data_IF_218008399550
#
_entry.id   IF_218008399550
#
_cell.length_a   1.000
_cell.length_b   1.000
_cell.length_c   1.000
_cell.angle_alpha   90.00
_cell.angle_beta   90.00
_cell.angle_gamma   90.00
#
_symmetry.space_group_name_H-M   'P 1'
#
loop_
_entity.id
_entity.type
_entity.pdbx_description
1 polymer ?
#
# COMPACT_ATOMS: atom_id res chain seq x y z
N UNK A 1 -19.60 -0.37 -16.33
CA UNK A 1 -18.10 -1.41 -16.42
C UNK A 1 -17.43 -1.27 -17.54
N UNK A 2 -18.50 -1.73 -18.73
CA UNK A 2 -17.87 -1.53 -20.18
C UNK A 2 -17.17 -0.38 -20.67
N UNK A 3 -17.91 0.48 -20.43
CA UNK A 3 -17.51 1.92 -20.64
C UNK A 3 -15.91 2.34 -20.13
N UNK A 4 -15.66 2.35 -18.52
CA UNK A 4 -14.73 2.22 -18.51
C UNK A 4 -13.17 1.43 -19.08
N UNK A 5 -14.02 -0.09 -19.44
CA UNK A 5 -12.99 -0.97 -19.98
C UNK A 5 -12.60 0.05 -21.38
N UNK A 6 -13.45 0.39 -22.10
CA UNK A 6 -13.14 0.91 -23.79
C UNK A 6 -12.61 2.49 -23.04
N UNK A 7 -12.84 2.90 -22.18
CA UNK A 7 -11.60 4.13 -22.03
C UNK A 7 -10.31 3.76 -21.94
N UNK A 8 -10.22 2.88 -20.81
CA UNK A 8 -9.16 2.53 -20.35
C UNK A 8 -7.94 1.61 -21.32
N UNK A 9 -8.75 1.12 -22.43
CA UNK A 9 -8.14 0.54 -23.75
C UNK A 9 -7.92 2.13 -24.89
N UNK A 10 -8.74 2.78 -24.58
CA UNK A 10 -8.15 4.02 -25.91
C UNK A 10 -7.75 4.71 -25.46
N UNK A 11 -7.25 4.67 -24.06
CA UNK A 11 -6.17 5.47 -23.59
C UNK A 11 -4.80 5.05 -23.15
N UNK A 12 -4.32 3.37 -23.29
CA UNK A 12 -3.47 2.56 -23.50
C UNK A 12 -3.09 2.72 -25.04
N UNK A 13 -4.35 2.42 -25.99
CA UNK A 13 -3.66 3.13 -27.40
C UNK A 13 -3.56 4.15 -27.65
N UNK A 14 -3.94 5.55 -26.93
CA UNK A 14 -3.54 6.67 -27.16
C UNK A 14 -1.81 7.05 -26.86
N UNK A 15 -1.39 6.46 -25.47
CA UNK A 15 -0.29 6.20 -25.34
C UNK A 15 0.79 5.15 -25.79
N UNK A 16 0.28 4.93 -27.05
CA UNK A 16 1.36 3.72 -27.65
C UNK A 16 1.55 2.54 -26.59
N UNK A 17 0.24 1.81 -26.03
CA UNK A 17 0.64 0.64 -25.29
C UNK A 17 -0.96 -0.21 -26.47
N UNK A 18 -0.41 -1.12 -26.34
CA UNK A 18 -1.37 -2.27 -26.92
C UNK A 18 -1.64 -2.81 -26.03
N UNK A 19 -2.05 -3.03 -24.85
CA UNK A 19 -2.50 -3.27 -23.69
C UNK A 19 -2.72 -2.39 -22.46
N UNK A 20 -4.07 -2.67 -21.57
CA UNK A 20 -4.13 -1.65 -20.36
C UNK A 20 -3.07 -2.01 -19.75
N UNK A 21 -3.03 -3.61 -19.33
CA UNK A 21 -1.95 -4.47 -18.23
C UNK A 21 -0.47 -3.60 -18.60
N UNK A 22 0.11 -3.55 -19.95
CA UNK A 22 1.22 -2.93 -20.77
C UNK A 22 1.34 -1.56 -19.93
N UNK A 23 0.63 -0.37 -20.04
CA UNK A 23 0.09 0.51 -19.65
C UNK A 23 0.45 0.68 -18.00
N UNK A 24 -0.11 0.26 -17.39
CA UNK A 24 -0.15 -0.24 -15.92
C UNK A 24 1.13 -0.03 -15.29
N UNK A 25 1.27 -1.25 -16.38
CA UNK A 25 3.43 -1.46 -15.37
C UNK A 25 4.07 -1.04 -15.94
N UNK A 26 3.96 0.11 -16.74
CA UNK A 26 5.10 1.29 -17.36
C UNK A 26 4.65 2.50 -15.94
N UNK A 27 3.46 2.66 -15.86
CA UNK A 27 3.45 3.33 -15.06
C UNK A 27 3.44 2.94 -13.56
N UNK A 28 3.78 1.83 -13.15
CA UNK A 28 4.08 1.09 -12.01
C UNK A 28 5.78 0.96 -12.12
N UNK A 29 6.41 1.02 -12.96
CA UNK A 29 7.65 1.25 -13.24
C UNK A 29 8.34 2.51 -13.61
N UNK A 30 7.56 3.60 -13.92
CA UNK A 30 8.03 5.24 -13.70
C UNK A 30 7.83 5.62 -12.26
N UNK A 31 6.98 5.17 -11.37
CA UNK A 31 6.77 5.51 -9.80
C UNK A 31 7.88 4.50 -9.54
N UNK A 32 8.52 3.70 -9.71
CA UNK A 32 9.80 2.95 -9.31
C UNK A 32 10.93 3.76 -9.75
N UNK A 33 10.86 4.00 -10.77
CA UNK A 33 12.13 4.57 -11.65
C UNK A 33 12.40 6.26 -10.80
N UNK A 34 11.11 6.84 -10.62
CA UNK A 34 10.78 8.19 -9.85
C UNK A 34 11.48 8.09 -8.09
N UNK A 35 11.46 7.16 -7.62
CA UNK A 35 11.68 6.60 -6.01
C UNK A 35 13.09 6.27 -6.38
N UNK A 36 13.31 5.31 -7.18
CA UNK A 36 14.92 5.41 -6.99
C UNK A 36 15.92 6.40 -7.23
N UNK A 37 15.15 7.47 -7.55
CA UNK A 37 16.28 8.30 -8.26
C UNK A 37 16.05 9.76 -7.15
N UNK A 38 15.64 9.23 -6.02
CA UNK A 38 15.42 10.10 -4.43
C UNK A 38 14.26 10.43 -4.35
N UNK A 39 12.89 9.78 -4.91
CA UNK A 39 11.55 10.46 -4.46
C UNK A 39 10.97 10.04 -3.59
N UNK A 40 10.40 9.80 -3.36
CA UNK A 40 8.78 9.45 -1.74
C UNK A 40 7.51 9.18 -2.40
N UNK A 41 7.53 7.83 -1.95
CA UNK A 41 5.86 6.98 -2.21
C UNK A 41 5.30 6.75 -0.87
N UNK A 42 4.19 7.63 -0.93
CA UNK A 42 3.24 7.51 -0.17
C UNK A 42 2.00 6.34 -0.52
N UNK A 43 1.65 5.70 -0.56
CA UNK A 43 0.65 4.46 -0.63
C UNK A 43 -0.42 3.96 -0.05
N UNK A 44 -1.10 4.17 0.16
CA UNK A 44 -2.63 3.55 0.82
C UNK A 44 -3.34 2.47 0.25
N UNK A 45 -4.19 1.36 1.18
CA UNK A 45 -5.27 0.78 0.69
C UNK A 45 -4.51 -0.51 -0.24
N UNK A 46 -5.47 -0.80 -1.42
CA UNK A 46 -5.16 -1.56 -2.53
C UNK A 46 -3.63 -1.03 -3.46
N UNK A 47 -3.32 0.08 -3.56
CA UNK A 47 -2.68 0.69 -4.23
C UNK A 47 -0.91 0.06 -3.39
N UNK A 48 -1.18 -0.61 -2.03
CA UNK A 48 -0.30 -0.99 -1.54
C UNK A 48 0.57 -2.63 -2.10
N UNK A 49 -0.28 -2.99 -2.14
CA UNK A 49 0.02 -4.26 -2.63
C UNK A 49 -0.13 -4.94 -4.30
N UNK A 50 -1.37 -4.08 -4.60
CA UNK A 50 -1.16 -4.41 -6.48
C UNK A 50 -0.37 -3.48 -6.83
N UNK A 51 0.50 -2.59 -6.40
CA UNK A 51 2.00 -1.59 -7.23
C UNK A 51 2.74 -2.80 -6.49
N UNK A 52 2.85 -3.39 -5.78
CA UNK A 52 4.07 -4.34 -5.59
C UNK A 52 3.60 -5.80 -6.93
N UNK A 53 2.53 -6.23 -7.09
CA UNK A 53 2.18 -7.57 -7.82
C UNK A 53 3.14 -7.06 -8.94
N UNK A 54 2.58 -6.16 -9.64
CA UNK A 54 2.52 -4.96 -10.80
C UNK A 54 4.06 -5.28 -11.25
N UNK A 55 5.03 -4.76 -10.10
CA UNK A 55 6.32 -4.56 -10.17
C UNK A 55 7.13 -6.02 -10.59
N UNK A 56 6.65 -6.85 -9.62
CA UNK A 56 6.91 -8.55 -9.65
C UNK A 56 6.44 -9.55 -11.14
N UNK A 57 5.40 -8.93 -11.70
CA UNK A 57 5.21 -9.31 -12.59
C UNK A 57 5.81 -8.75 -13.67
N UNK A 58 6.61 -8.26 -13.96
CA UNK A 58 7.48 -7.42 -15.03
C UNK A 58 7.30 -8.30 -16.24
N UNK A 59 7.75 -9.47 -15.87
CA UNK A 59 7.73 -10.97 -16.75
C UNK A 59 6.91 -11.58 -17.34
N UNK A 60 5.49 -11.51 -16.53
CA UNK A 60 4.31 -12.65 -17.26
C UNK A 60 3.13 -11.82 -17.12
N UNK A 61 2.42 -12.18 -17.94
CA UNK A 61 1.10 -11.79 -17.74
C UNK A 61 0.12 -12.23 -16.68
N UNK A 62 -0.44 -11.27 -15.67
CA UNK A 62 -1.01 -11.85 -14.53
C UNK A 62 -2.59 -11.26 -14.74
N UNK A 63 -3.21 -10.42 -16.13
CA UNK A 63 -4.42 -10.43 -16.23
C UNK A 63 -5.15 -11.22 -16.61
N UNK A 64 -6.41 -11.30 -16.03
CA UNK A 64 -7.62 -12.44 -16.38
C UNK A 64 -8.05 -11.98 -17.58
N UNK A 65 -8.72 -12.77 -18.57
CA UNK A 65 -9.42 -12.48 -20.00
C UNK A 65 -10.50 -12.06 -19.97
N UNK A 66 -11.17 -11.80 -18.75
CA UNK A 66 -12.00 -10.84 -18.30
C UNK A 66 -11.66 -9.14 -18.63
N UNK A 67 -10.81 -9.18 -18.22
CA UNK A 67 -10.13 -7.53 -18.12
C UNK A 67 -9.56 -6.93 -19.68
N UNK A 68 -8.70 -7.97 -20.00
CA UNK A 68 -7.67 -7.58 -21.34
C UNK A 68 -8.23 -8.35 -22.48
N UNK A 69 -8.85 -9.49 -22.65
CA UNK A 69 -9.38 -9.70 -23.39
C UNK A 69 -8.40 -11.27 -24.07
N UNK A 70 -7.31 -11.78 -23.39
CA UNK A 70 -6.46 -12.23 -23.60
C UNK A 70 -5.90 -13.32 -22.07
N UNK A 71 -5.89 -14.30 -22.21
CA UNK A 71 -5.71 -15.43 -21.30
C UNK A 71 -4.84 -14.73 -20.25
N UNK A 72 -4.52 -14.98 -18.70
CA UNK A 72 -2.89 -14.86 -17.98
C UNK A 72 -2.38 -16.16 -18.00
N UNK A 73 -1.08 -15.95 -18.08
CA UNK A 73 0.15 -16.61 -17.87
C UNK A 73 -0.06 -17.87 -16.95
N UNK A 74 -1.03 -19.23 -17.12
CA UNK A 74 -0.89 -20.38 -16.34
C UNK A 74 0.33 -20.47 -15.13
N UNK A 75 1.27 -20.29 -15.53
CA UNK A 75 2.75 -20.36 -14.81
C UNK A 75 3.16 -18.69 -14.06
N UNK A 76 2.12 -18.08 -14.23
CA UNK A 76 2.66 -16.01 -13.48
C UNK A 76 3.31 -16.61 -12.10
N UNK A 77 2.78 -17.41 -10.90
CA UNK A 77 3.42 -17.41 -9.93
C UNK A 77 5.09 -17.77 -9.73
N UNK A 78 5.39 -18.81 -11.00
CA UNK A 78 7.00 -19.01 -10.67
C UNK A 78 8.04 -17.91 -11.51
N UNK A 79 6.96 -17.21 -12.05
CA UNK A 79 7.65 -16.15 -12.81
C UNK A 79 8.05 -14.69 -12.13
N UNK A 80 7.23 -14.41 -11.07
CA UNK A 80 7.71 -13.44 -10.27
C UNK A 80 9.11 -13.48 -9.55
N UNK A 81 9.52 -12.01 -9.87
CA UNK A 81 10.81 -11.30 -9.84
C UNK A 81 10.34 -10.09 -8.48
N UNK A 82 10.74 -11.11 -7.10
CA UNK A 82 10.30 -10.02 -6.00
C UNK A 82 11.65 -9.18 -5.50
N UNK A 83 12.72 -9.28 -6.66
CA UNK A 83 13.73 -8.58 -6.29
C UNK A 83 13.07 -6.97 -7.03
N UNK A 84 12.32 -6.82 -7.47
CA UNK A 84 11.68 -5.30 -8.42
C UNK A 84 10.61 -5.10 -7.02
N UNK A 85 10.13 -5.84 -6.35
CA UNK A 85 9.04 -5.39 -5.51
C UNK A 85 9.95 -4.35 -4.00
N UNK A 86 9.24 -3.42 -3.56
CA UNK A 86 9.58 -2.56 -2.49
C UNK A 86 9.23 -3.35 -1.13
N UNK A 87 8.24 -3.87 -1.04
CA UNK A 87 7.56 -4.25 0.54
C UNK A 87 7.52 -5.69 0.43
N UNK A 88 6.92 -6.58 -0.47
CA UNK A 88 7.04 -7.75 -0.47
C UNK A 88 7.47 -8.80 -1.20
N UNK A 89 7.54 -9.96 -0.48
CA UNK A 89 8.51 -10.91 -1.13
C UNK A 89 7.35 -12.10 -0.77
N UNK A 90 7.97 -12.89 -1.66
CA UNK A 90 6.92 -14.78 -1.60
C UNK A 90 5.59 -15.11 -1.22
N UNK A 91 4.89 -13.84 -2.07
CA UNK A 91 3.54 -13.90 -1.93
C UNK A 91 2.69 -14.76 -3.26
N UNK A 92 1.77 -15.20 -2.74
CA UNK A 92 0.69 -16.29 -3.82
C UNK A 92 -0.44 -15.29 -4.13
N UNK A 93 0.12 -14.63 -5.59
CA UNK A 93 -1.34 -14.99 -6.36
C UNK A 93 -2.90 -15.21 -6.47
N UNK A 94 -3.81 -14.91 -6.28
CA UNK A 94 -5.36 -15.29 -6.58
C UNK A 94 -5.88 -14.36 -7.37
N UNK A 95 -5.28 -15.33 -8.56
CA UNK A 95 -5.60 -15.42 -10.13
C UNK A 95 -7.73 -15.25 -10.23
N UNK A 96 -8.74 -15.75 -9.35
CA UNK A 96 -9.76 -15.50 -9.55
C UNK A 96 -10.01 -14.09 -9.64
N UNK A 97 -11.01 -13.72 -10.09
CA UNK A 97 -11.65 -12.16 -10.72
C UNK A 97 -12.78 -12.58 -9.74
N UNK A 98 -13.31 -13.89 -9.15
CA UNK A 98 -14.37 -13.74 -8.43
C UNK A 98 -13.80 -13.78 -6.36
N UNK A 99 -12.41 -13.65 -6.54
CA UNK A 99 -11.82 -13.28 -4.89
C UNK A 99 -11.87 -12.04 -5.09
N UNK A 100 -11.98 -11.25 -3.82
CA UNK A 100 -11.84 -9.92 -3.90
C UNK A 100 -10.51 -9.33 -3.60
N UNK A 101 -9.47 -10.13 -2.91
CA UNK A 101 -7.96 -10.03 -2.49
C UNK A 101 -7.09 -10.44 -3.84
N UNK A 102 -5.81 -9.91 -4.31
CA UNK A 102 -5.21 -10.24 -5.65
C UNK A 102 -4.15 -10.96 -5.17
N UNK A 103 -3.56 -11.20 -3.97
CA UNK A 103 -3.07 -12.06 -3.12
C UNK A 103 -3.02 -12.24 -1.92
N UNK A 104 -2.34 -13.06 -1.10
CA UNK A 104 -1.94 -13.63 0.28
C UNK A 104 -1.01 -12.25 1.06
N UNK A 105 -0.24 -10.87 0.22
CA UNK A 105 0.06 -9.98 0.90
C UNK A 105 -1.48 -9.20 2.17
N UNK A 106 -2.76 -9.18 1.12
CA UNK A 106 -4.02 -8.83 2.16
C UNK A 106 -4.62 -9.85 2.78
N UNK A 107 -4.74 -9.94 4.38
CA UNK A 107 -5.40 -10.72 4.59
C UNK A 107 -6.36 -9.97 6.11
N UNK A 108 -7.20 -8.85 4.97
CA UNK A 108 -7.86 -8.35 5.69
C UNK A 108 -9.68 -9.34 5.61
N UNK A 109 -9.64 -9.74 4.79
CA UNK A 109 -10.74 -11.12 4.72
C UNK A 109 -10.73 -12.66 5.71
N UNK A 110 -9.48 -12.37 6.03
CA UNK A 110 -9.33 -13.66 7.02
C UNK A 110 -9.21 -13.65 8.30
N UNK A 111 -9.12 -11.87 8.50
CA UNK A 111 -9.24 -11.20 10.00
C UNK A 111 -10.45 -11.65 10.64
N UNK A 112 -10.65 -11.74 12.13
CA UNK A 112 -11.92 -12.26 12.91
C UNK A 112 -11.98 -11.25 13.88
N UNK A 113 -11.79 -9.51 13.55
CA UNK A 113 -11.83 -8.58 13.98
C UNK A 113 -12.44 -7.60 14.00
N UNK A 114 -13.76 -7.58 15.54
CA UNK A 114 -14.72 -6.56 14.84
C UNK A 114 -14.40 -4.81 14.69
N UNK A 115 -15.11 -4.29 13.78
CA UNK A 115 -14.84 -3.06 14.06
C UNK A 115 -14.11 -2.31 14.91
N UNK A 116 -14.88 -2.03 15.91
CA UNK A 116 -14.57 -1.25 17.48
C UNK A 116 -13.27 -1.87 18.16
N UNK A 117 -12.93 -3.09 17.89
CA UNK A 117 -11.52 -3.50 18.29
C UNK A 117 -10.51 -3.65 17.02
N UNK A 118 -10.66 -2.91 16.21
CA UNK A 118 -9.35 -2.90 14.79
C UNK A 118 -8.52 -1.39 14.88
N UNK A 119 -7.55 -2.09 16.29
CA UNK A 119 -6.18 -0.97 16.62
C UNK A 119 -4.88 -1.89 16.02
N UNK A 120 -3.81 -0.57 15.53
CA UNK A 120 -2.61 -1.26 15.46
C UNK A 120 -1.98 -0.50 17.03
N UNK A 121 -1.07 -0.90 16.86
CA UNK A 121 -0.03 -0.39 17.99
C UNK A 121 1.14 0.53 16.87
N UNK A 122 1.87 1.68 17.15
CA UNK A 122 2.94 2.33 16.46
C UNK A 122 4.22 1.57 17.31
N UNK A 123 5.10 1.67 16.41
CA UNK A 123 6.59 1.06 17.12
C UNK A 123 6.79 2.37 18.09
N UNK A 124 7.47 1.87 19.27
CA UNK A 124 7.91 3.11 20.24
C UNK A 124 9.46 3.85 19.59
N UNK A 125 9.20 5.20 19.14
CA UNK A 125 10.02 5.64 18.73
C UNK A 125 10.70 7.42 19.44
N UNK A 126 12.52 7.07 19.46
CA UNK A 126 12.93 8.01 20.35
C UNK A 126 13.44 9.20 19.72
N UNK A 127 13.02 10.11 19.93
CA UNK A 127 13.73 11.45 19.38
C UNK A 127 15.15 11.50 18.76
N UNK A 128 15.62 10.82 19.79
CA UNK A 128 16.81 10.69 19.85
C UNK A 128 17.25 9.23 19.03
N UNK A 129 16.60 8.50 18.84
CA UNK A 129 16.89 7.18 17.70
C UNK A 129 15.55 7.38 16.67
N UNK A 130 15.04 7.92 16.05
CA UNK A 130 13.99 7.97 15.29
C UNK A 130 14.54 8.04 13.78
N UNK A 131 14.28 6.84 12.86
CA UNK A 131 14.87 7.50 11.59
C UNK A 131 14.08 8.09 10.67
N UNK A 132 12.54 8.03 11.24
CA UNK A 132 11.63 8.34 10.67
C UNK A 132 11.02 9.58 11.60
N UNK A 133 11.63 11.11 12.21
CA UNK A 133 11.02 11.79 12.90
C UNK A 133 9.45 12.25 13.00
N UNK A 134 9.36 12.59 11.42
CA UNK A 134 7.76 12.91 11.41
C UNK A 134 6.79 11.99 11.78
N UNK A 135 7.11 10.78 12.48
CA UNK A 135 5.91 9.94 12.71
C UNK A 135 5.71 9.82 14.13
N UNK A 136 6.33 10.81 14.85
CA UNK A 136 6.27 11.14 16.79
C UNK A 136 4.74 12.06 16.81
N UNK A 137 4.97 13.06 15.61
CA UNK A 137 3.19 13.76 15.97
C UNK A 137 2.15 13.00 16.47
N UNK A 138 1.88 12.06 16.86
CA UNK A 138 0.11 11.52 17.28
C UNK A 138 -0.35 11.59 18.24
N UNK A 139 -0.44 12.59 18.96
CA UNK A 139 -1.38 13.43 19.94
C UNK A 139 -1.09 12.43 21.44
N UNK A 140 0.50 12.45 21.21
CA UNK A 140 1.33 11.70 22.44
C UNK A 140 0.28 10.33 22.48
N UNK A 141 -0.07 9.62 21.75
CA UNK A 141 -1.20 8.31 21.59
C UNK A 141 0.12 7.26 20.79
N UNK A 142 0.11 5.67 21.14
CA UNK A 142 0.66 4.79 20.32
C UNK A 142 0.08 3.76 19.77
N UNK A 143 -1.72 3.95 20.24
CA UNK A 143 -2.21 3.05 20.09
C UNK A 143 -3.37 3.84 18.86
N UNK A 144 -3.90 3.43 17.38
CA UNK A 144 -4.09 4.03 16.51
C UNK A 144 -5.67 3.47 16.20
N UNK A 145 -6.38 3.52 15.54
CA UNK A 145 -7.84 2.68 15.05
C UNK A 145 -7.42 2.38 13.63
N UNK A 146 -7.94 1.07 13.47
CA UNK A 146 -7.45 0.53 11.68
C UNK A 146 -7.82 1.47 11.21
N UNK A 147 -7.57 1.56 9.92
CA UNK A 147 -8.01 2.07 8.02
C UNK A 147 -8.56 1.67 7.53
N UNK A 148 -9.99 1.65 7.53
CA UNK A 148 -10.76 1.15 6.58
C UNK A 148 -9.98 1.24 4.91
N UNK A 149 -10.32 -0.03 4.07
CA UNK A 149 -10.41 0.44 3.01
C UNK A 149 -9.96 -1.33 2.34
N UNK A 150 -9.69 -1.49 1.02
CA UNK A 150 -10.05 -2.70 0.54
C UNK A 150 -8.55 -3.50 0.73
N UNK A 151 -6.50 -3.37 1.01
CA UNK A 151 -6.29 -3.61 1.83
C UNK A 151 -5.98 -3.48 3.42
N UNK A 152 -6.56 -3.81 4.45
CA UNK A 152 -6.20 -3.29 5.35
C UNK A 152 -5.33 -3.78 6.57
N UNK A 153 -4.73 -4.91 5.76
CA UNK A 153 -3.84 -5.50 6.58
C UNK A 153 -2.92 -5.88 6.07
N UNK A 154 -1.70 -5.97 6.18
CA UNK A 154 -0.38 -6.60 5.73
C UNK A 154 -0.34 -8.06 6.42
N UNK A 155 0.05 -9.47 5.76
CA UNK A 155 0.36 -10.38 6.16
C UNK A 155 2.17 -10.53 6.55
N UNK A 156 2.87 -10.65 7.55
CA UNK A 156 3.59 -10.22 8.06
C UNK A 156 5.13 -11.04 7.72
N UNK A 157 4.16 -12.41 7.02
CA UNK A 157 5.31 -13.44 6.25
C UNK A 157 5.47 -13.35 5.11
N UNK A 158 4.86 -12.04 4.50
CA UNK A 158 5.45 -11.49 2.92
C UNK A 158 6.07 -10.04 3.23
N UNK A 159 6.75 -9.36 4.16
CA UNK A 159 6.96 -8.62 4.46
C UNK A 159 8.71 -8.74 4.08
N UNK A 160 9.52 -8.29 2.95
CA UNK A 160 10.84 -8.02 3.36
C UNK A 160 11.49 -7.85 4.44
N UNK A 161 12.58 -8.62 5.12
CA UNK A 161 13.43 -8.30 5.95
C UNK A 161 13.88 -6.98 6.51
N UNK A 162 13.86 -5.99 5.10
CA UNK A 162 14.90 -4.63 5.66
C UNK A 162 13.77 -3.57 5.51
N UNK A 163 11.99 -3.88 5.63
CA UNK A 163 11.45 -3.27 5.68
C UNK A 163 10.68 -2.86 7.01
N UNK A 164 11.07 -1.82 7.43
CA UNK A 164 10.48 -0.99 8.69
C UNK A 164 9.31 -1.03 9.71
N UNK A 165 8.35 -1.79 10.11
CA UNK A 165 7.19 -2.14 10.54
C UNK A 165 6.70 -1.13 11.86
N UNK A 166 6.41 0.02 11.07
CA UNK A 166 6.00 1.04 11.76
C UNK A 166 4.89 1.38 12.83
N UNK A 167 3.81 0.53 12.49
CA UNK A 167 2.64 -0.15 13.39
C UNK A 167 2.23 -1.34 12.67
N UNK A 168 1.36 -2.06 13.86
CA UNK A 168 1.20 -3.57 13.69
C UNK A 168 0.11 -3.74 14.55
N UNK A 169 -0.82 -4.96 14.36
CA UNK A 169 -1.56 -5.68 15.08
C UNK A 169 -0.49 -6.93 15.66
N UNK A 170 -0.04 -6.62 17.01
CA UNK A 170 0.52 -8.08 17.16
C UNK A 170 -0.28 -9.30 17.97
N UNK A 171 -1.25 -9.28 18.19
CA UNK A 171 -2.42 -10.19 18.69
C UNK A 171 -2.71 -10.95 17.42
N UNK A 172 -2.80 -9.87 16.09
CA UNK A 172 -3.60 -10.47 15.35
C UNK A 172 -2.66 -11.22 13.89
N UNK A 173 -0.79 -10.88 14.12
CA UNK A 173 0.16 -11.16 13.63
C UNK A 173 0.01 -10.58 12.19
N UNK A 174 -0.32 -8.87 11.96
CA UNK A 174 -0.44 -8.04 11.46
C UNK A 174 0.30 -7.02 11.25
N UNK A 175 1.27 -6.28 9.89
CA UNK A 175 1.33 -5.25 9.75
C UNK A 175 0.61 -3.99 9.18
N UNK A 176 0.34 -3.04 9.61
CA UNK A 176 -0.45 -2.12 9.19
C UNK A 176 -0.09 -0.29 8.75
N UNK A 177 1.03 -0.45 9.05
CA UNK A 177 1.72 0.43 8.59
C UNK A 177 3.55 0.17 8.15
N UNK A 178 3.96 0.70 7.51
CA UNK A 178 5.24 0.04 7.13
C UNK A 178 5.94 1.18 6.29
N UNK A 179 7.36 0.89 6.33
CA UNK A 179 8.28 1.88 5.66
C UNK A 179 9.55 1.36 4.92
N UNK A 180 10.23 2.09 4.36
CA UNK A 180 11.32 1.62 3.62
C UNK A 180 12.34 2.74 2.48
N UNK A 181 13.01 1.92 1.97
CA UNK A 181 14.14 2.59 1.15
C UNK A 181 14.00 2.26 0.11
N UNK A 182 14.20 2.38 -1.22
CA UNK A 182 14.36 2.02 -2.43
C UNK A 182 15.44 2.55 -3.64
N UNK A 183 16.43 2.44 -3.50
CA UNK A 183 17.60 3.46 -4.61
C UNK A 183 18.04 4.36 -3.41
N UNK A 184 17.58 5.52 -3.73
CA UNK A 184 17.97 7.40 -3.35
C UNK A 184 16.45 7.50 -2.40
N UNK A 185 15.47 7.03 -3.13
CA UNK A 185 14.29 7.59 -2.17
C UNK A 185 13.66 6.23 -1.32
N UNK A 186 12.50 7.13 -0.49
CA UNK A 186 11.84 6.30 0.38
C UNK A 186 10.26 5.99 -0.22
N UNK A 187 9.70 5.14 0.89
CA UNK A 187 8.65 4.75 0.66
C UNK A 187 7.52 4.36 2.44
N UNK A 188 5.94 4.66 2.05
CA UNK A 188 5.52 4.67 3.20
C UNK A 188 3.89 4.21 2.53
N UNK A 189 3.93 2.78 3.05
CA UNK A 189 2.35 2.22 2.96
C UNK A 189 1.44 1.94 4.21
N UNK A 190 0.35 2.61 4.14
CA UNK A 190 -0.60 2.14 5.18
C UNK A 190 -2.30 0.84 4.81
N UNK A 191 -2.18 -0.12 5.29
CA UNK A 191 -3.18 -0.66 5.13
C UNK A 191 -4.76 0.09 5.16
N UNK A 192 -5.32 0.25 4.69
CA UNK A 192 -6.73 1.30 4.75
C UNK A 192 -6.17 2.54 3.95
N UNK A 193 -7.03 3.37 4.45
CA UNK A 193 -7.04 4.95 3.80
C UNK A 193 -7.90 5.71 4.54
N UNK A 194 -9.04 5.18 5.41
CA UNK A 194 -9.76 5.77 5.72
C UNK A 194 -9.79 5.87 7.75
N UNK A 195 -9.34 6.33 8.70
CA UNK A 195 -9.12 6.12 10.00
C UNK A 195 -10.13 5.97 10.89
N UNK A 196 -11.14 7.21 10.54
CA UNK A 196 -12.74 7.40 11.13
C UNK A 196 -14.05 6.80 10.33
N UNK A 197 -14.02 6.51 9.61
CA UNK A 197 -15.11 6.03 8.46
C UNK A 197 -15.18 4.45 8.27
N UNK A 198 -15.47 3.98 9.06
CA UNK A 198 -15.31 2.03 8.55
C UNK A 198 -16.45 1.79 7.67
N UNK A 199 -17.42 2.58 7.50
CA UNK A 199 -18.49 2.21 6.68
C UNK A 199 -19.04 2.70 5.67
N UNK A 200 -17.69 3.60 5.18
CA UNK A 200 -17.53 4.35 3.89
C UNK A 200 -17.56 3.19 2.73
N UNK A 201 -18.92 3.45 1.81
CA UNK A 201 -19.33 3.16 0.72
C UNK A 201 -19.16 4.12 -0.66
N UNK A 202 -18.46 3.07 -1.50
CA UNK A 202 -18.51 4.22 -3.48
C UNK A 202 -19.67 5.28 -3.21
N UNK A 203 -19.44 6.22 -3.66
CA UNK A 203 -20.28 7.16 -3.92
C UNK A 203 -20.85 7.93 -2.52
N UNK A 204 -20.26 7.49 -1.07
CA UNK A 204 -20.50 8.72 -0.01
C UNK A 204 -19.68 9.68 0.17
N UNK A 205 -20.38 11.04 0.73
CA UNK A 205 -19.74 11.81 0.74
C UNK A 205 -18.68 11.93 1.13
N UNK A 206 -17.28 13.01 1.12
CA UNK A 206 -15.81 13.18 1.76
C UNK A 206 -16.01 12.87 3.11
N UNK A 207 -15.34 12.01 4.22
CA UNK A 207 -15.38 12.08 5.63
C UNK A 207 -14.93 13.59 6.03
N UNK A 208 -15.75 14.31 7.00
CA UNK A 208 -15.98 15.34 6.79
C UNK A 208 -14.47 15.73 8.30
N UNK A 209 -13.41 16.14 7.84
CA UNK A 209 -12.26 16.51 8.64
C UNK A 209 -12.34 17.35 9.84
N UNK A 210 -13.56 18.03 9.47
CA UNK A 210 -13.76 18.88 11.56
C UNK A 210 -14.52 18.03 12.25
N UNK A 211 -15.08 17.30 12.11
CA UNK A 211 -15.34 16.32 13.12
C UNK A 211 -14.58 15.91 13.73
N UNK A 212 -13.37 15.54 13.51
CA UNK A 212 -12.24 14.64 13.67
C UNK A 212 -10.82 15.52 13.69
N UNK A 213 -11.16 16.74 14.85
CA UNK A 213 -9.59 17.81 15.04
C UNK A 213 -8.86 17.00 15.60
N UNK A 214 -8.83 15.83 16.52
CA UNK A 214 -7.94 14.99 17.34
C UNK A 214 -7.56 13.64 16.65
N UNK A 215 -8.06 13.41 15.54
CA UNK A 215 -7.64 11.96 15.14
C UNK A 215 -6.28 11.49 14.94
N UNK A 216 -5.80 10.87 15.72
CA UNK A 216 -4.71 9.81 15.40
C UNK A 216 -4.05 9.79 13.73
N UNK A 217 -5.47 8.91 13.49
CA UNK A 217 -5.13 8.77 11.85
C UNK A 217 -4.94 9.23 11.20
N UNK A 218 -5.62 10.59 11.12
CA UNK A 218 -5.23 11.78 10.20
C UNK A 218 -4.25 12.46 10.39
N UNK A 219 -4.02 12.25 11.50
CA UNK A 219 -2.50 13.00 11.83
C UNK A 219 -1.25 12.37 11.17
N UNK A 220 -1.41 10.91 11.57
CA UNK A 220 -0.31 10.35 11.07
C UNK A 220 -0.09 10.41 9.29
N UNK A 221 -1.38 9.94 8.91
CA UNK A 221 -1.46 10.80 7.07
C UNK A 221 -1.11 12.07 7.30
N UNK A 222 -1.35 12.97 7.43
CA UNK A 222 -0.48 15.14 6.97
C UNK A 222 0.86 14.28 7.48
N UNK A 223 1.59 13.76 8.99
CA UNK A 223 2.65 13.59 9.10
C UNK A 223 3.65 13.03 7.71
N UNK A 224 3.00 11.86 6.97
CA UNK A 224 3.35 11.58 5.92
C UNK A 224 3.58 12.55 4.63
N UNK A 225 2.09 13.04 4.67
CA UNK A 225 2.05 14.11 3.45
C UNK A 225 3.14 15.32 3.30
N UNK A 226 3.68 15.50 4.57
CA UNK A 226 4.78 16.73 4.88
C UNK A 226 5.93 15.86 4.97
N UNK A 227 5.97 14.65 4.86
CA UNK A 227 7.79 14.28 5.38
C UNK A 227 8.30 14.35 4.40
N UNK A 228 8.30 14.41 2.88
CA UNK A 228 9.36 14.52 1.99
C UNK A 228 9.56 16.46 2.57
N UNK A 229 9.17 17.39 2.95
CA UNK A 229 9.91 19.07 3.04
C UNK A 229 10.55 18.61 4.58
N UNK A 230 10.45 17.32 5.24
CA UNK A 230 11.21 17.53 6.70
C UNK A 230 12.91 17.41 6.43
N UNK A 231 13.37 18.37 7.47
CA UNK A 231 14.94 18.42 7.31
C UNK A 231 15.15 17.48 8.09
N UNK A 232 16.17 16.13 7.87
CA UNK A 232 16.96 15.19 8.04
C UNK A 232 17.62 16.31 9.12
N UNK A 233 17.62 15.51 10.56
CA UNK A 233 18.16 16.13 11.92
C UNK A 233 19.30 15.72 12.11
N UNK A 234 20.68 16.11 11.92
CA UNK A 234 21.93 15.46 13.17
C UNK A 234 21.50 15.05 13.94
N UNK A 235 21.53 13.56 14.09
CA UNK A 235 21.71 13.27 15.55
C UNK A 235 22.41 13.41 16.20
N UNK A 236 22.17 14.42 17.51
CA UNK A 236 22.80 14.46 18.88
C UNK A 236 23.49 13.64 19.30
N UNK A 237 24.55 13.37 19.38
CA UNK A 237 26.02 12.12 19.81
C UNK A 237 25.50 12.77 21.32
#
# INVERSE_FOLDING_TARGET
YRDNVRDMEAMARELGFEKVSELKLFVAKTIRDYVSGGGFLFAMCSATDTYNIALSAEKTDICEHMFDGDPADPNAQTKLDFNQTFAFKDFKLIMSPMVYEHSNIDVTQNRRIREEEDFFTLFEFSAKWDPVPTMLCQNHTNMVHGFMGQTTAFNKNCIKSDVLIMGENKAANEARYIHGEYGKGTWTFYGGHDPEDYRHYVYDPPTDLNLFPNSPGYRLILNNVLFPAAKKKKLKT
#
